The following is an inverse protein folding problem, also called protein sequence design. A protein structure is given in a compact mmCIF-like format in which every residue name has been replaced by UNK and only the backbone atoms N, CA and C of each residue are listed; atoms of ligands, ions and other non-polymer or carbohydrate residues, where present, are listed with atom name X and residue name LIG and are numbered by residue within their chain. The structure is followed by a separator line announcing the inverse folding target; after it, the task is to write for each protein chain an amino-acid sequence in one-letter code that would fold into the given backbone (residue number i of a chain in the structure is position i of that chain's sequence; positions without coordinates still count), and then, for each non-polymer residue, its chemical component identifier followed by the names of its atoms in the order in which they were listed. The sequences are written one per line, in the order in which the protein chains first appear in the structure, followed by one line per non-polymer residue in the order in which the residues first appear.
data_IF_969968700922
#
_entry.id   IF_969968700922
#
_cell.length_a   1.000
_cell.length_b   1.000
_cell.length_c   1.000
_cell.angle_alpha   90.00
_cell.angle_beta   90.00
_cell.angle_gamma   90.00
#
_symmetry.space_group_name_H-M   'P 1'
#
loop_
_entity.id
_entity.type
_entity.pdbx_description
1 polymer ?
#
# COMPACT_ATOMS: atom_id res chain seq x y z
N UNK A 1 -20.84 24.86 -8.52
CA UNK A 1 -19.55 24.02 -7.59
C UNK A 1 -19.58 23.09 -8.54
N UNK A 2 -18.27 23.44 -9.69
CA UNK A 2 -18.44 22.25 -11.08
C UNK A 2 -17.66 21.08 -10.11
N UNK A 3 -18.12 19.70 -9.88
CA UNK A 3 -17.73 18.81 -9.97
C UNK A 3 -16.61 18.56 -10.48
N UNK A 4 -15.33 18.39 -10.36
CA UNK A 4 -14.18 17.93 -11.18
C UNK A 4 -14.45 16.57 -11.38
N UNK A 5 -15.02 16.25 -12.45
CA UNK A 5 -14.58 14.93 -13.14
C UNK A 5 -13.05 14.01 -12.22
N UNK A 6 -13.83 13.38 -11.13
CA UNK A 6 -12.59 12.84 -10.82
C UNK A 6 -11.75 11.96 -11.64
N UNK A 7 -10.62 11.78 -12.06
CA UNK A 7 -9.67 11.20 -13.17
C UNK A 7 -9.41 10.01 -12.05
N UNK A 8 -9.95 8.86 -12.83
CA UNK A 8 -9.39 7.76 -12.68
C UNK A 8 -7.92 7.39 -12.45
N UNK A 9 -7.00 7.44 -11.54
CA UNK A 9 -5.78 6.65 -11.42
C UNK A 9 -5.58 5.39 -12.31
N UNK A 10 -6.20 4.55 -11.72
CA UNK A 10 -6.24 3.24 -11.75
C UNK A 10 -7.53 2.31 -12.01
N UNK A 11 -7.75 2.10 -13.46
CA UNK A 11 -8.98 1.21 -13.61
C UNK A 11 -8.77 -0.77 -13.81
N UNK A 12 -9.44 -1.12 -12.91
CA UNK A 12 -9.67 -2.85 -13.21
C UNK A 12 -10.52 -3.37 -13.70
N UNK A 13 -10.77 -3.80 -14.85
CA UNK A 13 -11.92 -4.23 -15.65
C UNK A 13 -12.26 -5.71 -15.79
N UNK A 14 -13.24 -6.63 -14.85
CA UNK A 14 -13.36 -7.60 -14.97
C UNK A 14 -11.96 -8.54 -15.25
N UNK A 15 -10.98 -8.35 -14.20
CA UNK A 15 -9.81 -8.93 -14.24
C UNK A 15 -9.68 -10.04 -13.24
N UNK A 16 -9.19 -11.70 -14.01
CA UNK A 16 -9.18 -12.64 -13.48
C UNK A 16 -7.84 -13.53 -13.79
N UNK A 17 -7.38 -13.71 -12.60
CA UNK A 17 -6.26 -14.66 -13.03
C UNK A 17 -5.89 -16.38 -11.95
N UNK A 18 -5.32 -17.15 -12.72
CA UNK A 18 -5.38 -18.75 -12.41
C UNK A 18 -4.05 -19.01 -12.12
N UNK A 19 -3.50 -20.36 -11.08
CA UNK A 19 -2.36 -20.46 -11.27
C UNK A 19 -2.55 -22.14 -11.16
N UNK A 20 -2.78 -22.49 -12.14
CA UNK A 20 -3.21 -24.23 -12.25
C UNK A 20 -4.60 -24.10 -11.76
N UNK A 21 -4.76 -24.78 -11.01
CA UNK A 21 -6.14 -25.47 -10.19
C UNK A 21 -6.63 -24.53 -9.54
N UNK A 22 -5.53 -23.08 -8.98
CA UNK A 22 -6.19 -22.05 -7.98
C UNK A 22 -7.10 -20.87 -8.73
N UNK A 23 -7.69 -20.29 -8.02
CA UNK A 23 -8.26 -19.10 -8.91
C UNK A 23 -8.40 -18.36 -7.97
N UNK A 24 -6.82 -17.04 -8.31
CA UNK A 24 -6.60 -16.42 -7.14
C UNK A 24 -7.06 -14.95 -7.31
N UNK A 25 -7.66 -14.93 -8.33
CA UNK A 25 -8.65 -13.36 -8.77
C UNK A 25 -9.76 -13.44 -9.97
N UNK A 26 -11.08 -13.47 -9.49
CA UNK A 26 -12.10 -13.51 -10.56
C UNK A 26 -13.55 -12.37 -10.46
N UNK A 27 -12.90 -12.54 -11.94
CA UNK A 27 -13.96 -11.47 -12.23
C UNK A 27 -13.89 -9.74 -11.14
N UNK A 28 -12.36 -9.23 -11.17
CA UNK A 28 -12.53 -8.06 -10.16
C UNK A 28 -12.43 -6.78 -10.95
N UNK A 29 -13.34 -5.89 -10.74
CA UNK A 29 -13.72 -4.42 -11.28
C UNK A 29 -13.64 -3.86 -10.29
N UNK A 30 -13.30 -2.48 -10.09
CA UNK A 30 -12.85 -1.51 -9.78
C UNK A 30 -12.01 -0.14 -10.07
N UNK A 31 -12.48 0.99 -10.08
CA UNK A 31 -11.41 2.12 -9.76
C UNK A 31 -11.19 2.64 -8.56
N UNK A 32 -9.50 3.34 -9.00
CA UNK A 32 -9.08 4.32 -7.71
C UNK A 32 -9.15 5.74 -8.40
N UNK A 33 -9.33 6.59 -7.61
CA UNK A 33 -8.99 7.68 -8.23
C UNK A 33 -8.53 8.96 -7.09
N UNK A 34 -7.91 9.67 -8.01
CA UNK A 34 -7.12 10.85 -6.92
C UNK A 34 -7.69 11.50 -5.80
N UNK A 35 -6.73 11.49 -4.64
CA UNK A 35 -7.05 11.75 -3.21
C UNK A 35 -8.00 10.34 -2.80
N UNK A 36 -8.03 8.95 -3.37
CA UNK A 36 -8.58 7.77 -3.05
C UNK A 36 -7.12 7.19 -1.87
N UNK A 37 -7.24 7.01 -0.77
CA UNK A 37 -6.72 5.79 -0.11
C UNK A 37 -7.83 4.13 0.03
N UNK A 38 -7.14 3.83 -0.53
CA UNK A 38 -8.26 2.19 -0.67
C UNK A 38 -6.90 1.14 -0.23
N UNK A 39 -7.89 0.34 0.73
CA UNK A 39 -6.85 -0.60 1.72
C UNK A 39 -7.69 -2.27 1.06
N UNK A 40 -6.62 -2.73 0.93
CA UNK A 40 -6.88 -4.01 0.67
C UNK A 40 -6.86 -4.86 2.02
N UNK A 41 -8.15 -5.47 2.49
CA UNK A 41 -7.89 -6.77 3.70
C UNK A 41 -8.36 -8.11 2.73
N UNK A 42 -8.03 -8.84 3.65
CA UNK A 42 -8.17 -10.23 3.59
C UNK A 42 -7.52 -11.17 4.06
N UNK A 43 -7.42 -12.59 3.90
CA UNK A 43 -6.97 -13.30 4.61
C UNK A 43 -5.44 -13.94 3.38
N UNK A 44 -3.77 -13.97 4.16
CA UNK A 44 -3.15 -14.42 4.04
C UNK A 44 -3.58 -15.71 2.52
N UNK A 45 -2.72 -15.28 1.55
CA UNK A 45 -3.09 -16.28 -0.50
C UNK A 45 -4.27 -15.72 -0.59
N UNK A 46 -5.04 -14.87 -0.42
CA UNK A 46 -6.18 -14.14 -0.64
C UNK A 46 -6.14 -13.66 -2.39
N UNK A 47 -5.21 -13.49 -2.76
CA UNK A 47 -4.78 -12.70 -3.83
C UNK A 47 -4.41 -11.43 -3.85
N UNK A 48 -3.90 -10.61 -2.70
CA UNK A 48 -3.76 -9.33 -2.27
C UNK A 48 -2.51 -8.88 -2.99
N UNK A 49 -1.56 -9.86 -2.54
CA UNK A 49 -0.04 -9.67 -3.52
C UNK A 49 -0.26 -9.50 -4.83
N UNK A 50 -1.03 -10.61 -5.45
CA UNK A 50 -0.79 -10.80 -6.58
C UNK A 50 -1.80 -9.83 -7.65
N UNK A 51 -2.64 -8.89 -7.06
CA UNK A 51 -3.22 -7.56 -7.45
C UNK A 51 -2.20 -6.60 -7.11
N UNK A 52 -0.90 -6.38 -6.73
CA UNK A 52 -0.09 -5.83 -7.07
C UNK A 52 1.14 -6.00 -7.96
N UNK A 53 0.99 -7.13 -8.24
CA UNK A 53 1.63 -7.51 -9.39
C UNK A 53 1.26 -7.76 -10.42
N UNK A 54 0.05 -7.83 -10.68
CA UNK A 54 -0.45 -7.19 -11.86
C UNK A 54 -0.67 -5.74 -12.31
N UNK A 55 -1.09 -4.60 -11.36
CA UNK A 55 -0.78 -3.45 -10.71
C UNK A 55 0.64 -2.95 -12.02
N UNK A 56 1.75 -3.41 -11.22
CA UNK A 56 2.85 -3.17 -11.58
C UNK A 56 3.75 -3.91 -13.19
N UNK A 57 2.63 -4.73 -13.36
CA UNK A 57 2.86 -5.11 -14.74
C UNK A 57 4.02 -6.71 -14.48
N UNK A 58 4.04 -7.21 -13.58
CA UNK A 58 5.15 -8.09 -13.18
C UNK A 58 4.65 -9.14 -13.37
N UNK A 59 3.00 -9.42 -13.40
CA UNK A 59 1.87 -10.57 -13.42
C UNK A 59 0.55 -10.21 -15.15
N UNK A 60 0.55 -11.10 -15.62
CA UNK A 60 -0.43 -10.60 -16.68
C UNK A 60 -2.01 -11.42 -16.43
N UNK A 61 -3.20 -10.34 -16.70
CA UNK A 61 -4.28 -11.21 -16.11
C UNK A 61 -4.67 -12.19 -17.50
N UNK A 62 -5.45 -13.19 -16.56
CA UNK A 62 -6.05 -14.11 -17.98
C UNK A 62 -7.15 -13.95 -18.75
N UNK A 63 -7.86 -12.77 -18.29
CA UNK A 63 -9.21 -12.21 -18.48
C UNK A 63 -9.17 -10.63 -18.10
N UNK A 64 -10.29 -10.11 -18.74
CA UNK A 64 -9.95 -8.45 -18.32
C UNK A 64 -8.85 -7.40 -18.45
N UNK A 65 -9.04 -6.50 -17.87
CA UNK A 65 -7.57 -5.37 -18.30
C UNK A 65 -7.76 -4.63 -16.81
N UNK A 66 -6.02 -3.98 -17.12
CA UNK A 66 -6.03 -3.46 -16.21
C UNK A 66 -5.33 -1.88 -16.94
N UNK A 67 -5.49 -0.31 -16.31
CA UNK A 67 -5.89 0.59 -16.94
C UNK A 67 -4.72 1.50 -15.44
N UNK A 68 -3.79 2.19 -16.26
CA UNK A 68 -3.21 3.22 -15.08
C UNK A 68 -3.64 4.79 -16.27
N UNK A 69 -3.81 5.58 -15.50
CA UNK A 69 -3.32 7.21 -16.05
C UNK A 69 -2.73 7.75 -17.11
N UNK A 70 -3.02 8.21 -17.88
CA UNK A 70 -1.20 9.12 -18.31
C UNK A 70 -0.61 9.19 -17.97
N UNK A 71 -0.96 10.24 -16.75
CA UNK A 71 -0.01 10.81 -15.53
C UNK A 71 0.68 10.11 -15.02
N UNK A 72 0.01 8.84 -14.73
CA UNK A 72 0.17 7.76 -13.25
C UNK A 72 2.19 7.52 -12.95
N UNK A 73 2.28 7.58 -12.18
CA UNK A 73 4.05 7.19 -12.39
C UNK A 73 3.75 6.13 -10.28
N UNK A 74 3.44 5.36 -11.05
CA UNK A 74 3.42 4.02 -10.15
C UNK A 74 5.15 3.86 -8.88
N UNK A 75 4.10 4.40 -7.30
CA UNK A 75 5.26 3.96 -6.25
C UNK A 75 5.28 2.63 -5.99
N UNK A 76 5.85 2.00 -6.24
CA UNK A 76 5.94 0.23 -5.35
C UNK A 76 7.15 -0.06 -4.45
N UNK A 77 6.86 -0.12 -3.04
CA UNK A 77 7.81 -1.02 -2.45
C UNK A 77 7.23 -2.40 -2.17
N UNK A 78 7.96 -3.14 -2.92
CA UNK A 78 7.54 -4.48 -2.85
C UNK A 78 8.75 -4.84 -1.51
N UNK A 79 8.47 -5.83 -0.76
CA UNK A 79 9.40 -6.33 0.25
C UNK A 79 10.39 -7.13 0.09
N UNK A 80 10.96 -7.22 -1.27
CA UNK A 80 11.81 -7.84 -2.30
C UNK A 80 13.22 -6.25 -2.76
N UNK A 81 13.20 -5.13 -1.92
CA UNK A 81 14.30 -4.33 -1.18
C UNK A 81 14.97 -4.05 -2.24
N UNK A 82 15.02 -2.88 -3.31
CA UNK A 82 15.80 -2.02 -3.76
C UNK A 82 17.15 -1.86 -3.03
N UNK A 83 18.19 -2.70 -3.52
CA UNK A 83 19.38 -2.79 -2.82
C UNK A 83 19.54 -0.99 -2.31
N UNK A 84 19.65 -0.92 -1.15
CA UNK A 84 19.97 0.06 -0.21
C UNK A 84 21.75 0.37 -0.40
N UNK A 85 22.02 1.34 -0.71
CA UNK A 85 23.84 1.22 -0.81
C UNK A 85 24.38 1.21 0.56
N UNK A 86 24.38 0.02 0.91
CA UNK A 86 25.11 -0.64 2.56
C UNK A 86 26.45 0.40 2.84
N UNK A 87 27.69 1.11 2.08
CA UNK A 87 28.17 2.39 1.79
C UNK A 87 28.12 3.61 2.45
N UNK A 88 26.76 3.58 2.19
CA UNK A 88 26.13 5.35 2.50
C UNK A 88 25.81 5.00 3.51
N UNK A 89 25.49 6.29 3.99
CA UNK A 89 25.02 6.85 5.38
C UNK A 89 23.60 7.33 5.49
N UNK A 90 22.42 7.04 6.18
CA UNK A 90 21.10 7.42 6.29
C UNK A 90 21.11 8.62 5.02
N UNK A 91 21.06 9.29 5.53
CA UNK A 91 21.07 10.82 5.31
C UNK A 91 21.20 10.84 3.60
N UNK A 92 22.53 10.56 3.45
CA UNK A 92 22.62 10.55 1.90
C UNK A 92 21.61 9.30 0.76
N UNK A 93 21.51 8.54 1.52
CA UNK A 93 20.99 7.22 0.85
C UNK A 93 19.56 8.00 0.73
N UNK A 94 19.08 8.64 1.96
CA UNK A 94 17.80 9.20 1.08
C UNK A 94 17.40 10.29 0.63
N UNK A 95 18.52 10.98 0.90
CA UNK A 95 18.34 12.64 0.42
C UNK A 95 18.97 12.67 -0.88
N UNK A 96 19.91 11.64 -1.25
CA UNK A 96 20.80 11.94 -2.96
C UNK A 96 22.31 13.01 -2.38
N UNK A 97 21.72 13.20 -1.42
CA UNK A 97 22.91 14.61 -1.27
C UNK A 97 22.70 15.72 -1.06
N UNK A 98 20.93 16.00 -1.27
CA UNK A 98 20.43 17.57 -1.49
C UNK A 98 19.82 17.92 -0.19
N UNK A 99 20.58 18.94 0.15
CA UNK A 99 19.51 19.86 1.48
C UNK A 99 18.43 19.96 1.57
N UNK A 100 17.64 20.37 0.31
CA UNK A 100 16.16 20.84 0.36
C UNK A 100 15.53 19.56 -0.52
N UNK A 101 14.47 19.10 -0.13
CA UNK A 101 13.43 18.33 -1.37
C UNK A 101 12.53 19.64 -2.01
N UNK A 102 11.65 19.64 -2.82
CA UNK A 102 10.87 20.24 -3.48
C UNK A 102 9.15 19.19 -4.01
N UNK A 103 8.35 19.60 -2.98
CA UNK A 103 7.08 18.68 -3.26
C UNK A 103 5.94 19.70 -3.92
N UNK A 104 5.98 19.70 -5.05
CA UNK A 104 5.32 20.73 -5.56
C UNK A 104 5.56 22.56 -5.39
N UNK A 105 4.94 23.08 -4.50
CA UNK A 105 5.21 24.68 -3.83
C UNK A 105 5.85 24.27 -2.31
N UNK A 106 6.19 23.59 -2.02
CA UNK A 106 6.84 23.10 -0.82
C UNK A 106 8.03 22.42 -0.89
N UNK A 107 8.96 23.27 0.21
CA UNK A 107 10.26 23.13 -0.21
C UNK A 107 10.35 22.09 1.84
N UNK A 108 11.44 21.11 1.65
CA UNK A 108 11.45 20.34 3.40
C UNK A 108 13.19 20.42 3.28
N UNK A 109 13.25 20.76 4.20
CA UNK A 109 15.29 20.63 4.26
C UNK A 109 15.09 19.07 4.84
N UNK A 110 16.15 18.33 3.83
CA UNK A 110 16.38 17.19 3.64
C UNK A 110 16.67 15.80 4.95
N UNK A 111 16.98 16.73 6.55
CA UNK A 111 17.96 16.48 7.07
C UNK A 111 16.42 16.58 8.53
N UNK A 112 15.43 17.67 8.08
CA UNK A 112 14.27 17.28 8.99
C UNK A 112 13.55 16.26 8.07
N UNK A 113 13.37 15.88 7.07
CA UNK A 113 12.68 15.08 6.20
C UNK A 113 12.88 13.42 6.78
N UNK A 114 14.38 13.53 6.72
CA UNK A 114 15.27 11.95 6.99
C UNK A 114 14.65 11.72 8.88
N UNK A 115 14.53 13.15 9.68
CA UNK A 115 14.40 12.93 10.98
C UNK A 115 12.59 12.43 11.60
N UNK A 116 12.04 13.08 10.34
CA UNK A 116 10.67 12.50 10.78
C UNK A 116 10.33 10.84 10.96
N UNK A 117 11.34 9.74 9.78
CA UNK A 117 11.52 9.04 10.39
C UNK A 117 12.19 8.22 10.98
N UNK A 118 12.24 9.42 11.84
CA UNK A 118 12.51 8.65 13.38
C UNK A 118 14.43 8.42 13.24
N UNK A 119 15.10 9.16 12.23
CA UNK A 119 16.34 9.22 12.41
C UNK A 119 17.29 10.27 12.46
N UNK A 120 17.36 10.26 13.91
CA UNK A 120 17.74 12.19 14.74
C UNK A 120 19.28 12.16 14.60
N UNK A 121 19.81 13.45 14.36
CA UNK A 121 20.97 13.77 14.77
C UNK A 121 21.86 12.58 14.19
N UNK A 122 22.40 12.08 15.30
CA UNK A 122 23.69 10.92 14.78
C UNK A 122 23.61 10.06 14.16
N UNK A 123 21.86 9.64 14.13
CA UNK A 123 21.22 7.87 13.49
C UNK A 123 21.23 8.38 11.73
N UNK A 124 21.20 9.82 11.46
CA UNK A 124 21.14 10.16 9.85
C UNK A 124 22.63 9.85 9.39
N UNK A 125 23.97 9.52 10.15
CA UNK A 125 25.11 9.16 10.09
C UNK A 125 25.80 7.74 10.10
N UNK A 126 24.56 6.75 10.57
CA UNK A 126 24.65 5.59 10.64
C UNK A 126 24.97 5.01 9.14
N UNK A 127 25.87 4.36 8.52
CA UNK A 127 25.33 3.44 7.80
C UNK A 127 24.81 2.35 7.48
N UNK A 128 24.43 2.40 6.07
CA UNK A 128 22.78 1.63 6.10
C UNK A 128 23.52 0.28 5.81
N UNK A 129 24.47 -0.62 5.87
CA UNK A 129 25.05 -1.78 6.14
C UNK A 129 24.66 -1.87 7.63
N UNK A 130 25.06 -1.39 8.42
CA UNK A 130 24.61 -1.15 9.80
C UNK A 130 23.54 -1.57 10.05
N UNK A 131 22.25 -0.81 9.59
CA UNK A 131 20.51 -0.52 10.14
C UNK A 131 20.39 -2.12 10.72
N UNK A 132 19.37 -1.94 11.48
CA UNK A 132 18.55 -3.13 11.41
C UNK A 132 17.70 -2.94 10.60
N UNK A 133 16.44 -4.60 10.48
CA UNK A 133 15.47 -5.08 9.83
C UNK A 133 14.44 -3.24 9.62
N UNK A 134 13.99 -3.49 10.82
CA UNK A 134 13.41 -1.89 10.76
C UNK A 134 13.65 -0.60 10.32
N UNK A 135 15.02 0.07 10.85
CA UNK A 135 15.89 1.08 10.23
C UNK A 135 15.88 0.77 8.46
N UNK A 136 15.77 -0.10 8.26
CA UNK A 136 15.54 -0.34 6.61
C UNK A 136 14.41 -0.20 5.97
N UNK A 137 13.53 -0.68 6.81
CA UNK A 137 12.37 -0.11 6.60
C UNK A 137 11.99 0.99 6.20
N UNK A 138 12.16 1.75 7.02
CA UNK A 138 12.21 2.74 7.36
C UNK A 138 12.94 4.12 6.60
N UNK A 139 14.10 3.79 6.19
CA UNK A 139 14.83 4.07 4.56
C UNK A 139 14.09 3.78 3.76
N UNK A 140 13.69 2.86 3.08
CA UNK A 140 12.64 2.62 1.52
C UNK A 140 11.65 3.69 1.79
N UNK A 141 10.94 3.44 2.60
CA UNK A 141 9.42 3.96 2.94
C UNK A 141 9.92 5.76 2.98
N UNK A 142 11.20 5.86 3.49
CA UNK A 142 11.32 7.77 3.48
C UNK A 142 11.82 7.85 1.92
N UNK A 143 12.61 7.21 0.95
CA UNK A 143 13.11 7.03 0.02
C UNK A 143 11.50 7.14 -1.42
N UNK A 144 10.66 5.54 -0.76
CA UNK A 144 9.70 6.22 -1.90
C UNK A 144 8.49 7.23 -1.46
N UNK A 145 8.57 7.50 -0.70
CA UNK A 145 7.60 8.89 -0.26
C UNK A 145 8.27 10.10 -0.70
N UNK A 146 9.30 10.54 -1.31
CA UNK A 146 10.50 11.47 -1.53
C UNK A 146 10.30 11.09 -3.18
N UNK A 147 10.45 10.29 -3.89
CA UNK A 147 10.99 9.68 -5.12
C UNK A 147 8.71 10.15 -6.20
N UNK A 148 8.14 10.35 -5.04
CA UNK A 148 7.23 10.98 -5.80
C UNK A 148 6.27 10.57 -6.74
N UNK A 149 5.94 9.18 -6.51
CA UNK A 149 4.61 8.67 -7.12
C UNK A 149 3.73 9.32 -7.02
N UNK A 150 2.62 9.46 -7.92
CA UNK A 150 1.32 9.89 -7.47
C UNK A 150 0.16 8.53 -7.44
N UNK A 151 0.82 7.71 -7.44
CA UNK A 151 -0.23 6.32 -6.92
C UNK A 151 0.68 5.42 -6.24
N UNK A 152 0.62 5.05 -4.80
CA UNK A 152 1.94 4.11 -3.96
C UNK A 152 0.86 3.08 -3.96
N UNK A 153 1.74 1.96 -4.14
CA UNK A 153 1.01 0.49 -3.41
C UNK A 153 2.72 0.23 -2.31
N UNK A 154 1.23 0.04 -1.31
CA UNK A 154 2.52 -0.57 0.19
C UNK A 154 1.96 -1.93 0.54
N UNK A 155 2.75 -2.58 0.28
CA UNK A 155 2.75 -3.82 1.10
C UNK A 155 3.04 -4.23 2.82
N UNK A 156 1.89 -3.77 3.89
CA UNK A 156 2.18 -4.36 5.07
C UNK A 156 3.44 -3.15 5.47
N UNK A 157 2.81 -1.68 4.94
CA UNK A 157 4.12 -0.60 5.44
C UNK A 157 4.20 -0.46 6.99
N UNK A 158 2.88 -1.30 7.71
CA UNK A 158 3.07 -0.80 9.32
C UNK A 158 3.90 -2.06 10.12
N UNK A 159 4.52 -3.12 9.20
CA UNK A 159 5.07 -3.98 9.84
C UNK A 159 6.55 -3.50 10.64
N UNK A 160 6.97 -3.57 11.86
CA UNK A 160 8.00 -3.30 12.49
C UNK A 160 8.30 -2.27 12.71
N UNK A 161 7.49 -1.34 12.48
CA UNK A 161 7.60 0.28 12.68
C UNK A 161 6.96 0.37 13.88
N UNK A 162 8.04 1.51 14.91
CA UNK A 162 7.76 2.06 16.28
C UNK A 162 6.62 3.24 16.25
N UNK A 163 5.78 3.36 17.27
CA UNK A 163 4.58 4.48 16.80
C UNK A 163 5.00 5.56 16.46
N UNK A 164 6.34 6.41 16.65
CA UNK A 164 6.73 7.63 15.82
C UNK A 164 7.10 7.26 14.50
N UNK A 165 7.50 6.01 14.11
CA UNK A 165 7.59 6.19 12.53
C UNK A 165 5.98 5.95 11.98
N UNK A 166 5.25 5.01 12.58
CA UNK A 166 4.07 5.03 11.62
C UNK A 166 3.09 6.25 12.15
N UNK A 167 3.05 7.01 13.30
CA UNK A 167 2.47 8.33 12.91
C UNK A 167 3.10 9.09 11.66
N UNK A 168 3.99 8.90 11.79
CA UNK A 168 4.78 9.87 10.46
C UNK A 168 4.50 9.41 8.94
N UNK A 169 4.12 7.87 8.84
CA UNK A 169 3.92 7.09 7.95
C UNK A 169 2.21 8.01 7.75
N UNK A 170 1.36 7.71 8.67
CA UNK A 170 0.21 8.24 8.67
C UNK A 170 0.06 9.54 8.45
N UNK A 171 0.66 10.75 8.88
CA UNK A 171 1.12 12.02 8.45
C UNK A 171 1.15 12.27 6.78
N UNK A 172 2.48 11.48 6.49
CA UNK A 172 2.51 11.56 5.16
C UNK A 172 1.80 10.85 3.93
N UNK A 173 0.87 9.85 4.24
CA UNK A 173 -0.07 9.51 3.59
C UNK A 173 -1.58 9.98 3.79
N UNK A 174 -1.85 11.27 4.55
CA UNK A 174 -3.20 11.44 4.71
C UNK A 174 -2.77 13.20 3.81
N UNK A 175 -1.37 13.47 3.60
CA UNK A 175 -1.24 14.64 3.28
C UNK A 175 -0.60 14.23 1.86
N UNK A 176 -0.47 13.59 1.60
CA UNK A 176 -0.37 13.16 0.00
C UNK A 176 -1.50 13.04 -0.77
N UNK A 177 -0.52 14.00 -1.70
CA UNK A 177 -1.88 14.40 -3.52
C UNK A 177 -1.82 13.43 -4.45
N UNK A 178 -1.77 12.17 -4.14
CA UNK A 178 -1.91 11.24 -5.18
C UNK A 178 -3.26 10.01 -4.59
N UNK A 179 -3.03 9.02 -4.88
CA UNK A 179 -3.40 8.07 -4.00
C UNK A 179 -2.98 6.64 -3.93
N UNK A 180 -3.21 6.19 -3.01
CA UNK A 180 -2.28 5.11 -2.57
C UNK A 180 -3.35 3.64 -2.27
N UNK A 181 -2.91 2.55 -2.77
CA UNK A 181 -3.40 0.93 -2.32
C UNK A 181 -2.37 0.33 -1.66
N UNK A 182 -3.03 -0.09 -0.04
CA UNK A 182 -1.98 -0.36 1.27
C UNK A 182 -3.07 -1.93 1.01
N UNK A 183 -1.87 -2.85 1.50
CA UNK A 183 -2.07 -4.18 1.96
C UNK A 183 -1.77 -3.44 3.18
N UNK A 184 -3.32 -3.98 4.98
CA UNK A 184 -1.94 -3.89 5.83
C UNK A 184 -3.40 -4.62 6.54
N UNK A 185 -2.56 -5.37 7.96
CA UNK A 185 -3.57 -6.15 9.11
C UNK A 185 -3.63 -5.05 10.33
N UNK A 186 -3.44 -4.01 10.32
CA UNK A 186 -3.37 -3.04 11.02
C UNK A 186 -4.70 -2.25 11.03
N UNK A 187 -5.67 -2.51 12.15
CA UNK A 187 -6.97 -2.13 11.91
C UNK A 187 -6.81 0.00 12.37
N UNK A 188 -6.40 -0.03 13.45
CA UNK A 188 -6.23 1.53 13.68
C UNK A 188 -5.85 2.06 12.81
N UNK A 189 -4.70 1.68 12.04
CA UNK A 189 -4.31 2.21 10.99
C UNK A 189 -5.29 2.72 9.29
N UNK A 190 -6.06 1.61 9.06
CA UNK A 190 -6.72 1.15 8.42
C UNK A 190 -8.18 2.55 8.87
N UNK A 191 -8.92 2.02 9.95
CA UNK A 191 -9.62 3.56 9.97
C UNK A 191 -9.46 5.02 10.20
N UNK A 192 -8.08 4.95 10.92
CA UNK A 192 -7.77 6.78 10.17
C UNK A 192 -7.29 6.80 8.94
N UNK A 193 -7.28 6.19 7.61
CA UNK A 193 -6.42 6.59 6.54
C UNK A 193 -7.45 6.15 5.12
N UNK A 194 -8.12 5.13 5.46
CA UNK A 194 -8.64 4.45 4.43
C UNK A 194 -10.24 5.14 3.91
N UNK A 195 -9.88 5.61 2.68
CA UNK A 195 -11.02 5.99 2.44
C UNK A 195 -12.13 4.73 1.78
N UNK A 196 -11.55 3.54 0.89
CA UNK A 196 -12.11 2.58 0.45
C UNK A 196 -11.44 1.35 1.29
N UNK A 197 -12.37 0.25 1.22
CA UNK A 197 -11.97 -0.99 1.58
C UNK A 197 -11.70 -1.90 0.30
N UNK A 198 -11.16 -2.83 -0.34
CA UNK A 198 -11.31 -3.79 -1.15
C UNK A 198 -10.75 -5.09 -0.26
N UNK A 199 -12.27 -5.52 -0.03
CA UNK A 199 -12.32 -6.90 0.98
C UNK A 199 -11.94 -8.44 0.55
N UNK A 200 -11.43 -8.75 0.50
CA UNK A 200 -11.12 -10.29 -0.08
C UNK A 200 -11.74 -11.20 1.02
N UNK A 201 -13.16 -11.53 0.57
CA UNK A 201 -14.10 -12.24 1.80
C UNK A 201 -14.06 -13.70 1.52
N UNK A 202 -12.89 -14.48 0.61
CA UNK A 202 -13.18 -15.35 0.11
C UNK A 202 -13.93 -16.05 -0.65
N UNK A 203 -13.34 -17.51 -1.20
CA UNK A 203 -14.16 -17.76 -2.34
C UNK A 203 -13.29 -17.30 -3.87
N UNK A 204 -12.67 -16.60 -3.88
CA UNK A 204 -12.66 -15.86 -5.02
C UNK A 204 -13.67 -14.42 -4.93
N UNK A 205 -14.56 -14.14 -3.78
CA UNK A 205 -15.30 -12.82 -3.98
C UNK A 205 -14.53 -11.77 -3.14
N UNK A 206 -15.05 -10.46 -3.72
CA UNK A 206 -14.10 -9.32 -3.43
C UNK A 206 -15.23 -8.48 -3.71
N UNK A 207 -15.02 -7.98 -2.35
CA UNK A 207 -16.52 -6.63 -2.08
C UNK A 207 -15.44 -5.24 -2.06
N UNK A 208 -15.97 -4.33 -3.08
CA UNK A 208 -15.84 -3.11 -2.94
C UNK A 208 -16.78 -1.98 -1.46
N UNK A 209 -16.03 -1.48 -0.58
CA UNK A 209 -16.45 -0.69 -0.36
C UNK A 209 -16.06 0.71 0.57
N UNK A 210 -17.35 1.78 -0.04
CA UNK A 210 -16.84 3.06 0.54
C UNK A 210 -16.80 3.59 2.06
N UNK A 211 -15.81 3.71 2.45
CA UNK A 211 -15.66 3.94 4.02
C UNK A 211 -14.49 3.66 4.41
N UNK A 212 -14.37 3.40 5.89
CA UNK A 212 -12.93 3.26 6.49
C UNK A 212 -13.84 1.79 7.10
N UNK A 213 -12.34 1.10 7.84
CA UNK A 213 -12.46 -0.41 8.23
C UNK A 213 -14.10 -0.67 9.37
N UNK A 214 -14.06 0.31 10.35
CA UNK A 214 -14.88 0.27 11.33
C UNK A 214 -16.38 -0.13 10.71
N UNK A 215 -16.26 0.77 9.35
CA UNK A 215 -17.54 0.96 8.72
C UNK A 215 -18.14 -0.29 7.73
N UNK A 216 -16.59 -0.83 7.55
CA UNK A 216 -17.03 -1.90 6.55
C UNK A 216 -17.18 -3.11 7.63
N UNK A 217 -16.41 -3.49 8.50
CA UNK A 217 -17.27 -4.45 9.43
C UNK A 217 -18.34 -4.00 10.08
N UNK A 218 -19.08 -3.22 10.11
CA UNK A 218 -20.72 -3.12 10.41
C UNK A 218 -21.41 -3.24 9.41
N UNK A 219 -21.07 -3.28 7.88
CA UNK A 219 -21.87 -3.56 6.85
C UNK A 219 -21.50 -5.04 6.65
N UNK A 220 -20.28 -5.35 7.03
CA UNK A 220 -20.18 -7.27 6.86
C UNK A 220 -21.52 -8.03 7.96
N UNK A 221 -21.17 -7.43 8.88
CA UNK A 221 -22.28 -8.20 10.01
C UNK A 221 -23.83 -7.92 10.12
N UNK A 222 -23.80 -6.76 8.70
CA UNK A 222 -25.29 -6.89 8.66
C UNK A 222 -25.62 -7.40 7.47
N UNK A 223 -24.58 -7.73 6.20
CA UNK A 223 -25.00 -8.35 5.04
C UNK A 223 -24.56 -9.67 5.26
N UNK A 224 -23.69 -10.16 6.37
CA UNK A 224 -23.24 -11.85 6.45
C UNK A 224 -23.88 -12.29 7.79
N UNK A 225 -24.16 -11.24 8.75
CA UNK A 225 -24.22 -12.04 10.29
C UNK A 225 -23.30 -11.72 10.98
N UNK A 226 -23.54 -11.95 12.36
CA UNK A 226 -22.49 -11.29 13.38
C UNK A 226 -20.97 -12.93 13.54
N UNK A 227 -21.24 -14.09 12.58
CA UNK A 227 -20.52 -14.90 12.68
C UNK A 227 -19.70 -14.97 11.73
N UNK A 228 -19.90 -13.76 10.53
CA UNK A 228 -18.99 -13.22 9.72
C UNK A 228 -17.47 -12.58 10.18
N UNK A 229 -17.78 -12.53 11.13
CA UNK A 229 -16.90 -11.42 11.76
C UNK A 229 -15.55 -12.58 12.79
N UNK A 230 -16.20 -13.12 12.94
CA UNK A 230 -15.08 -14.41 13.39
C UNK A 230 -13.89 -14.98 12.83
N UNK A 231 -12.92 -15.41 13.11
CA UNK A 231 -11.78 -15.78 12.71
C UNK A 231 -12.16 -17.14 11.78
N UNK A 232 -12.23 -17.44 11.09
CA UNK A 232 -12.62 -18.41 10.50
C UNK A 232 -11.33 -19.44 10.48
N UNK A 233 -11.05 -20.57 10.55
CA UNK A 233 -10.09 -21.43 10.25
C UNK A 233 -10.09 -21.29 8.73
N UNK A 234 -9.11 -21.14 7.71
CA UNK A 234 -8.85 -21.60 6.71
C UNK A 234 -9.22 -23.01 6.30
N UNK A 235 -9.74 -23.63 6.05
CA UNK A 235 -10.16 -25.52 5.74
C UNK A 235 -9.71 -24.98 4.05
N UNK A 236 -8.78 -25.99 4.13
CA UNK A 236 -7.69 -26.34 2.73
C UNK A 236 -9.02 -27.31 2.43
N UNK A 237 -9.07 -27.72 0.97
CA UNK A 237 -10.19 -28.32 0.63
C UNK A 237 -8.77 -29.54 0.24
N UNK A 238 -8.86 -30.80 0.57
CA UNK A 238 -8.36 -31.61 0.50
C UNK A 238 -8.11 -31.94 -0.94
N UNK A 239 -7.09 -32.28 -0.96
CA UNK A 239 -6.94 -32.83 -2.64
C UNK A 239 -6.91 -34.48 -2.75
N UNK A 240 -8.00 -34.85 -3.48
CA UNK A 240 -8.67 -35.99 -3.77
C UNK A 240 -7.73 -36.55 -4.56
N UNK A 241 -7.24 -37.92 -4.54
CA UNK A 241 -5.96 -38.70 -5.15
C UNK A 241 -7.01 -39.03 -6.80
#
# INVERSE_FOLDING_TARGET
MNARASTAALSIEHVSVHFGGLVAISDMTFTVNEGELVSLIGPNGAGKTTLFKLITGAEQPDAGSIRTGDTVHLGYVDQSRDALEAGKNVWEEISGGVDVFRFGKHEVGTRAYVGAFNFRGPDQQKKVGQLSGGERNRVHLAKMLKDGGNVLLLDEPTNDLDVETLRALEDALENFAGCAVVISHDRFFLDRLATHILAFEGDSHVEWFEGNFEAYEQDKIRRLGEEATRPHRTTYRKLTR
#
